data_IF_395285368005
#
_entry.id   IF_395285368005
#
_cell.length_a   1.000
_cell.length_b   1.000
_cell.length_c   1.000
_cell.angle_alpha   90.00
_cell.angle_beta   90.00
_cell.angle_gamma   90.00
#
_symmetry.space_group_name_H-M   'P 1'
#
loop_
_entity.id
_entity.type
_entity.pdbx_description
1 polymer ?
#
# COMPACT_ATOMS: atom_id res chain seq x y z
N UNK A 1 -48.16 -40.26 8.74
CA UNK A 1 -47.91 -39.77 10.57
C UNK A 1 -47.32 -37.93 9.80
N UNK A 2 -48.52 -37.32 10.71
CA UNK A 2 -48.04 -36.04 10.48
C UNK A 2 -47.06 -35.28 11.31
N UNK A 3 -46.01 -34.94 10.68
CA UNK A 3 -44.87 -33.92 11.36
C UNK A 3 -45.86 -32.78 12.14
N UNK A 4 -44.94 -32.69 13.82
CA UNK A 4 -45.91 -31.74 14.63
C UNK A 4 -45.99 -30.18 14.22
N UNK A 5 -47.14 -29.04 14.17
CA UNK A 5 -47.05 -28.39 13.08
C UNK A 5 -46.11 -27.09 14.13
N UNK A 6 -45.81 -27.66 15.47
CA UNK A 6 -45.15 -27.15 16.48
C UNK A 6 -43.63 -26.90 15.75
N UNK A 7 -42.88 -27.98 15.37
CA UNK A 7 -41.91 -28.53 14.71
C UNK A 7 -41.27 -27.55 13.46
N UNK A 8 -42.67 -27.51 12.89
CA UNK A 8 -42.18 -26.39 11.54
C UNK A 8 -42.56 -25.12 11.32
N UNK A 9 -42.95 -24.62 12.56
CA UNK A 9 -42.92 -23.16 12.98
C UNK A 9 -41.21 -22.58 13.95
N UNK A 10 -40.78 -23.90 14.59
CA UNK A 10 -39.36 -23.29 14.96
C UNK A 10 -38.32 -23.98 14.26
N UNK A 11 -38.94 -24.20 13.22
CA UNK A 11 -37.71 -24.19 11.82
C UNK A 11 -37.65 -23.17 11.05
N UNK A 12 -39.17 -22.71 10.94
CA UNK A 12 -39.24 -21.01 9.92
C UNK A 12 -38.51 -19.78 11.19
N UNK A 13 -39.01 -20.26 12.72
CA UNK A 13 -38.27 -18.85 13.35
C UNK A 13 -36.81 -18.88 13.51
N UNK A 14 -36.60 -19.91 13.07
CA UNK A 14 -34.71 -20.98 13.60
C UNK A 14 -34.05 -19.89 12.35
N UNK A 15 -34.43 -20.49 10.75
CA UNK A 15 -34.01 -20.03 9.37
C UNK A 15 -34.62 -17.99 9.37
N UNK A 16 -35.19 -17.51 9.98
CA UNK A 16 -35.83 -16.46 9.72
C UNK A 16 -34.88 -15.44 10.63
N UNK A 17 -34.40 -15.95 11.98
CA UNK A 17 -33.59 -15.58 12.52
C UNK A 17 -31.92 -15.21 12.36
N UNK A 18 -31.57 -16.96 11.54
CA UNK A 18 -30.62 -16.37 10.95
C UNK A 18 -30.39 -15.98 9.95
N UNK A 19 -31.58 -15.40 9.15
CA UNK A 19 -31.68 -14.50 7.77
C UNK A 19 -31.33 -13.11 8.34
N UNK A 20 -32.07 -12.59 9.26
CA UNK A 20 -31.94 -11.71 10.20
C UNK A 20 -30.34 -10.84 11.00
N UNK A 21 -30.08 -12.26 11.17
CA UNK A 21 -28.48 -12.14 11.47
C UNK A 21 -27.79 -11.62 10.49
N UNK A 22 -27.63 -12.42 9.09
CA UNK A 22 -26.77 -12.13 7.84
C UNK A 22 -26.90 -11.16 7.74
N UNK A 23 -28.54 -10.61 7.43
CA UNK A 23 -28.82 -8.80 6.56
C UNK A 23 -28.59 -7.95 8.30
N UNK A 24 -28.25 -8.46 9.36
CA UNK A 24 -27.66 -7.63 9.94
C UNK A 24 -26.44 -7.01 9.97
N UNK A 25 -25.27 -8.88 10.04
CA UNK A 25 -24.15 -8.63 9.46
C UNK A 25 -23.60 -8.10 8.48
N UNK A 26 -24.72 -8.29 7.18
CA UNK A 26 -24.28 -7.62 6.07
C UNK A 26 -24.62 -5.68 6.16
N UNK A 27 -25.43 -5.42 7.07
CA UNK A 27 -25.52 -4.01 7.98
C UNK A 27 -24.63 -3.33 8.19
N UNK A 28 -23.25 -4.01 9.36
CA UNK A 28 -22.50 -3.88 10.10
C UNK A 28 -21.28 -3.64 9.26
N UNK A 29 -21.11 -3.67 7.81
CA UNK A 29 -20.22 -3.44 6.84
C UNK A 29 -19.29 -2.02 6.99
N UNK A 30 -19.43 -1.37 7.58
CA UNK A 30 -18.47 -0.79 7.54
C UNK A 30 -17.39 -1.31 8.33
N UNK A 31 -16.22 -2.01 7.47
CA UNK A 31 -15.32 -2.85 7.18
C UNK A 31 -14.48 -1.92 8.20
N UNK A 32 -13.61 -1.92 9.02
CA UNK A 32 -12.28 -1.32 9.47
C UNK A 32 -11.05 -1.09 8.41
N UNK A 33 -11.34 -1.57 7.62
CA UNK A 33 -10.61 -2.01 6.30
C UNK A 33 -10.18 -0.80 5.48
N UNK A 34 -10.55 0.56 5.71
CA UNK A 34 -10.05 1.81 5.29
C UNK A 34 -10.82 1.79 3.49
N UNK A 35 -11.72 0.83 3.36
CA UNK A 35 -12.18 1.01 1.86
C UNK A 35 -13.77 1.11 1.97
N UNK A 36 -14.72 1.96 1.56
CA UNK A 36 -15.94 2.05 1.82
C UNK A 36 -16.41 0.68 1.18
N UNK A 37 -16.84 -0.36 1.17
CA UNK A 37 -17.75 -1.39 0.25
C UNK A 37 -17.73 -1.56 -0.66
N UNK A 38 -17.67 -1.83 -2.17
CA UNK A 38 -17.63 -1.09 -3.53
C UNK A 38 -19.26 -0.45 -3.15
N UNK A 39 -19.58 1.05 -3.16
CA UNK A 39 -20.06 1.61 -2.75
C UNK A 39 -20.32 2.04 -4.90
N UNK A 40 -21.31 1.62 -5.69
CA UNK A 40 -20.91 1.61 -7.60
C UNK A 40 -21.21 2.80 -7.32
N UNK A 41 -20.27 3.88 -7.31
CA UNK A 41 -20.90 4.97 -7.69
C UNK A 41 -20.52 4.81 -9.10
N UNK A 42 -21.57 5.27 -10.15
CA UNK A 42 -21.23 5.38 -11.82
C UNK A 42 -21.62 6.94 -12.33
N UNK A 43 -20.20 6.65 -13.09
CA UNK A 43 -19.88 7.86 -13.71
C UNK A 43 -20.59 8.01 -14.95
N UNK A 44 -21.40 8.72 -15.57
CA UNK A 44 -21.73 8.91 -17.09
C UNK A 44 -20.32 9.97 -17.78
N UNK A 45 -20.10 8.99 -18.67
CA UNK A 45 -19.20 9.75 -19.74
C UNK A 45 -20.04 10.08 -21.01
N UNK A 46 -19.73 11.28 -21.49
CA UNK A 46 -20.09 11.25 -22.65
C UNK A 46 -18.89 10.95 -24.13
N UNK A 47 -18.98 8.97 -23.75
CA UNK A 47 -18.38 8.73 -25.30
C UNK A 47 -19.16 8.21 -25.63
N UNK A 48 -19.53 7.87 -26.83
CA UNK A 48 -20.54 7.26 -27.70
C UNK A 48 -21.41 6.50 -27.03
N UNK A 49 -20.78 5.94 -26.43
CA UNK A 49 -21.57 4.57 -24.99
C UNK A 49 -21.97 5.14 -23.90
N UNK A 50 -23.27 4.80 -23.95
CA UNK A 50 -23.74 5.22 -22.30
C UNK A 50 -23.81 4.67 -21.66
N UNK A 51 -22.58 4.34 -20.48
CA UNK A 51 -22.15 3.32 -20.25
C UNK A 51 -21.75 4.46 -18.69
N UNK A 52 -22.39 3.67 -17.52
CA UNK A 52 -22.08 3.77 -15.86
C UNK A 52 -21.06 3.30 -16.00
N UNK A 53 -19.03 3.54 -15.75
CA UNK A 53 -18.21 3.38 -14.69
C UNK A 53 -18.31 3.28 -13.26
N UNK A 54 -18.07 1.99 -12.74
CA UNK A 54 -18.16 2.50 -11.25
C UNK A 54 -16.50 2.76 -10.65
N UNK A 55 -16.68 3.71 -9.68
CA UNK A 55 -15.24 3.86 -8.89
C UNK A 55 -15.38 3.22 -7.47
N UNK A 56 -14.46 3.39 -7.00
CA UNK A 56 -14.45 2.37 -5.57
C UNK A 56 -13.71 3.32 -4.58
N UNK A 57 -14.18 4.25 -3.85
CA UNK A 57 -13.65 5.35 -3.04
C UNK A 57 -12.53 4.49 -1.79
N UNK A 58 -11.42 4.85 -1.45
CA UNK A 58 -11.01 5.08 -0.13
C UNK A 58 -11.97 5.91 1.00
N UNK A 59 -12.15 5.24 2.13
CA UNK A 59 -13.14 5.28 3.71
C UNK A 59 -12.79 6.35 3.78
N UNK A 60 -11.70 7.10 3.75
CA UNK A 60 -11.08 8.62 4.40
C UNK A 60 -10.51 9.73 3.46
N UNK A 61 -11.16 10.72 3.09
CA UNK A 61 -10.96 11.72 2.53
C UNK A 61 -9.65 13.05 3.44
N UNK A 62 -9.05 13.12 3.04
CA UNK A 62 -7.52 14.60 3.58
C UNK A 62 -8.00 15.70 3.72
N UNK A 63 -7.87 16.56 4.74
CA UNK A 63 -7.95 17.91 4.55
C UNK A 63 -6.48 18.41 4.76
N UNK A 64 -5.69 18.76 3.59
CA UNK A 64 -3.97 18.80 3.67
C UNK A 64 -3.67 20.37 3.47
N UNK A 65 -3.21 20.80 4.47
CA UNK A 65 -2.94 22.12 5.17
C UNK A 65 -1.18 22.13 4.65
N UNK A 66 -0.86 21.35 4.69
CA UNK A 66 0.51 21.18 3.68
C UNK A 66 0.58 22.71 2.67
N UNK A 67 -0.36 23.01 2.22
CA UNK A 67 -0.33 23.90 0.72
C UNK A 67 -0.34 25.39 1.59
N UNK A 68 -0.13 26.24 0.79
CA UNK A 68 -0.62 27.82 1.21
C UNK A 68 -2.00 27.56 0.95
N UNK A 69 -3.03 27.37 -0.16
CA UNK A 69 -4.42 27.02 -0.03
C UNK A 69 -4.66 25.92 0.52
N UNK A 70 -5.37 25.42 1.31
CA UNK A 70 -6.06 23.82 1.83
C UNK A 70 -6.97 23.10 0.54
N UNK A 71 -6.54 21.75 0.49
CA UNK A 71 -6.52 20.93 -0.21
C UNK A 71 -7.39 19.49 0.04
N UNK A 72 -8.94 19.76 -0.36
CA UNK A 72 -9.47 18.58 -0.02
C UNK A 72 -9.03 17.46 -1.12
N UNK A 73 -8.55 16.03 -0.15
CA UNK A 73 -7.77 15.25 -1.59
C UNK A 73 -8.80 13.51 -0.86
N UNK A 74 -9.37 13.54 -2.05
CA UNK A 74 -9.93 11.92 -1.96
C UNK A 74 -8.95 11.00 -3.20
N UNK A 75 -9.36 10.38 -2.52
CA UNK A 75 -8.77 9.05 -3.01
C UNK A 75 -9.69 7.69 -3.58
N UNK A 76 -9.05 7.14 -4.56
CA UNK A 76 -10.03 6.15 -5.56
C UNK A 76 -9.52 5.79 -6.79
N UNK A 77 -9.75 4.15 -6.83
CA UNK A 77 -9.75 3.70 -8.26
C UNK A 77 -10.69 3.92 -9.54
N UNK A 78 -10.34 4.26 -10.40
CA UNK A 78 -10.93 4.83 -11.11
C UNK A 78 -10.73 3.99 -12.56
N UNK A 79 -11.68 3.46 -13.36
CA UNK A 79 -11.32 3.15 -15.17
C UNK A 79 -10.56 4.07 -15.77
N UNK A 80 -10.18 3.79 -16.82
CA UNK A 80 -9.07 4.87 -17.53
C UNK A 80 -10.13 5.26 -18.43
N UNK A 81 -10.49 6.11 -17.96
CA UNK A 81 -11.85 6.95 -19.23
C UNK A 81 -11.45 8.31 -19.05
N UNK A 82 -11.77 9.39 -19.98
CA UNK A 82 -11.88 10.47 -19.19
C UNK A 82 -12.92 11.04 -18.34
N UNK A 83 -12.48 11.79 -17.48
CA UNK A 83 -13.77 12.09 -16.88
C UNK A 83 -13.40 14.03 -17.18
N UNK A 84 -14.73 14.01 -17.38
CA UNK A 84 -15.07 14.95 -17.52
C UNK A 84 -15.78 15.57 -15.97
N UNK A 85 -15.11 16.39 -15.49
CA UNK A 85 -15.86 17.18 -13.87
C UNK A 85 -17.38 17.00 -13.43
N UNK A 86 -17.41 15.73 -13.25
CA UNK A 86 -19.11 15.42 -12.72
C UNK A 86 -19.00 15.58 -11.05
N UNK A 87 -17.51 15.57 -10.37
CA UNK A 87 -17.73 15.09 -8.92
C UNK A 87 -17.86 16.27 -8.45
N UNK A 88 -18.24 16.27 -7.17
CA UNK A 88 -18.08 17.48 -5.78
C UNK A 88 -18.09 17.12 -5.35
N UNK A 89 -17.46 17.95 -3.52
CA UNK A 89 -17.51 17.29 -2.20
C UNK A 89 -18.81 18.09 -1.63
N UNK A 90 -19.44 17.90 -0.75
CA UNK A 90 -19.77 18.86 0.35
C UNK A 90 -19.20 19.27 1.82
N UNK A 91 -19.07 20.09 2.02
CA UNK A 91 -17.97 20.17 3.54
C UNK A 91 -19.05 20.80 3.97
N UNK A 92 -19.49 20.90 5.64
CA UNK A 92 -20.06 21.17 6.38
C UNK A 92 -18.92 22.07 6.85
N UNK A 93 -18.99 23.31 7.15
CA UNK A 93 -18.53 24.48 7.64
C UNK A 93 -19.22 25.06 8.30
N UNK A 94 -19.10 25.43 10.16
CA UNK A 94 -19.89 26.45 11.02
C UNK A 94 -21.69 26.49 10.46
N UNK A 95 -22.03 25.49 10.78
CA UNK A 95 -23.61 25.01 10.07
C UNK A 95 -23.82 25.41 8.71
N UNK A 96 -23.02 26.33 7.62
CA UNK A 96 -23.17 26.24 6.21
C UNK A 96 -22.55 24.88 5.34
N UNK A 97 -22.81 24.77 4.34
CA UNK A 97 -22.44 23.63 3.64
C UNK A 97 -21.95 24.53 2.52
N UNK A 98 -20.71 24.15 2.44
CA UNK A 98 -20.29 24.31 0.87
C UNK A 98 -19.90 23.20 0.35
N UNK A 99 -20.53 23.54 -1.19
CA UNK A 99 -19.75 22.65 -2.03
C UNK A 99 -18.69 22.99 -2.98
N UNK A 100 -17.84 22.03 -3.61
CA UNK A 100 -16.51 22.52 -4.03
C UNK A 100 -16.33 21.26 -5.07
N UNK A 101 -15.77 21.71 -6.54
CA UNK A 101 -15.88 20.94 -7.40
C UNK A 101 -14.35 20.16 -7.38
N UNK A 102 -14.50 19.04 -7.26
CA UNK A 102 -13.20 17.73 -7.06
C UNK A 102 -13.02 17.79 -8.96
N UNK A 103 -11.38 17.73 -9.09
CA UNK A 103 -10.22 17.17 -9.92
C UNK A 103 -9.55 16.29 -9.62
N UNK A 104 -9.64 15.29 -11.09
CA UNK A 104 -9.45 13.84 -10.85
C UNK A 104 -8.17 13.84 -11.43
N UNK A 105 -7.28 13.04 -11.05
CA UNK A 105 -6.10 12.71 -11.91
C UNK A 105 -5.17 11.90 -11.56
N UNK A 106 -4.71 10.59 -12.37
CA UNK A 106 -4.00 9.62 -12.28
C UNK A 106 -2.51 9.58 -11.48
N UNK A 107 -2.74 8.57 -10.09
CA UNK A 107 -1.50 8.92 -9.24
C UNK A 107 0.02 8.97 -10.47
N UNK A 108 -0.31 7.81 -11.32
CA UNK A 108 0.89 7.71 -12.21
C UNK A 108 1.36 8.77 -13.44
N UNK A 109 0.29 9.55 -13.31
CA UNK A 109 -0.08 10.61 -14.63
C UNK A 109 -0.74 10.24 -15.95
N UNK A 110 -0.76 9.18 -16.27
CA UNK A 110 -1.27 8.65 -17.45
C UNK A 110 -2.22 7.58 -16.49
N UNK A 111 -3.23 7.60 -17.62
CA UNK A 111 -4.15 5.92 -17.66
C UNK A 111 -4.55 5.52 -18.58
N UNK A 112 -4.32 4.21 -18.97
CA UNK A 112 -3.60 3.15 -18.34
C UNK A 112 -2.29 3.71 -18.25
N UNK A 113 -1.43 3.48 -17.43
CA UNK A 113 0.29 3.57 -17.34
C UNK A 113 0.69 2.62 -17.81
N UNK A 114 2.58 3.39 -18.47
CA UNK A 114 2.42 2.69 -19.31
C UNK A 114 3.36 1.43 -18.93
N UNK A 115 3.35 0.95 -17.41
CA UNK A 115 3.98 -0.03 -17.10
C UNK A 115 2.90 -1.53 -16.93
N UNK A 116 1.55 -0.52 -17.24
CA UNK A 116 0.09 -1.46 -16.96
C UNK A 116 -0.80 -1.44 -17.75
N UNK A 117 -0.54 -1.03 -19.57
CA UNK A 117 -1.21 -0.75 -20.01
C UNK A 117 -2.68 -1.78 -20.41
N UNK A 118 -2.79 -2.68 -19.80
CA UNK A 118 -3.60 -4.03 -20.13
C UNK A 118 -4.86 -3.86 -18.72
N UNK A 119 -4.23 -2.89 -17.98
CA UNK A 119 -5.10 -2.62 -16.51
C UNK A 119 -5.89 -1.47 -17.18
N UNK A 120 -7.53 -2.26 -16.48
CA UNK A 120 -8.17 -1.00 -17.00
C UNK A 120 -8.52 0.17 -15.38
N UNK A 121 -8.25 -0.63 -14.32
CA UNK A 121 -8.50 0.53 -13.41
C UNK A 121 -7.19 1.27 -12.82
N UNK A 122 -6.95 2.05 -12.10
CA UNK A 122 -5.97 3.15 -11.92
C UNK A 122 -6.42 3.43 -10.58
N UNK A 123 -5.28 4.47 -9.93
CA UNK A 123 -4.83 4.74 -8.62
C UNK A 123 -5.30 6.52 -9.31
N UNK A 124 -6.33 6.87 -8.23
CA UNK A 124 -6.95 8.46 -8.39
C UNK A 124 -6.67 9.57 -7.19
N UNK A 125 -6.02 11.02 -7.45
CA UNK A 125 -6.26 11.75 -6.75
C UNK A 125 -7.51 12.63 -7.08
N UNK A 126 -8.44 12.75 -6.35
CA UNK A 126 -9.63 13.90 -6.71
C UNK A 126 -8.89 14.84 -5.92
N UNK A 127 -8.98 16.20 -5.93
CA UNK A 127 -8.44 17.49 -5.30
C UNK A 127 -9.56 18.85 -5.45
N UNK A 128 -9.51 19.01 -4.47
CA UNK A 128 -10.28 20.68 -4.66
C UNK A 128 -9.64 21.61 -4.03
N UNK A 129 -9.53 22.78 -4.23
CA UNK A 129 -8.87 23.74 -3.11
C UNK A 129 -9.69 24.39 -2.60
N UNK A 130 -10.09 24.81 -1.55
CA UNK A 130 -10.74 25.24 -0.48
C UNK A 130 -10.99 26.43 -0.06
N UNK A 131 -10.33 27.86 -0.73
CA UNK A 131 -10.12 29.22 -1.13
C UNK A 131 -9.55 29.51 0.37
N UNK A 132 -9.11 30.97 -0.03
CA UNK A 132 -8.80 31.52 1.80
C UNK A 132 -9.80 31.64 2.52
N UNK A 133 -10.42 30.13 2.87
CA UNK A 133 -10.81 30.21 4.33
C UNK A 133 -10.00 30.45 5.58
N UNK A 134 -10.30 31.37 6.41
CA UNK A 134 -9.38 31.30 8.04
C UNK A 134 -9.41 30.41 8.38
N UNK A 135 -8.83 29.69 9.10
CA UNK A 135 -7.93 28.51 9.14
C UNK A 135 -8.88 28.42 10.39
N UNK A 136 -9.63 28.87 11.16
CA UNK A 136 -10.80 28.69 11.63
C UNK A 136 -11.81 28.22 11.52
N UNK A 137 -12.43 28.52 10.07
CA UNK A 137 -13.19 27.89 9.49
C UNK A 137 -13.68 26.74 9.35
N UNK A 138 -12.32 25.94 8.89
CA UNK A 138 -12.00 24.24 8.65
C UNK A 138 -12.02 23.60 10.33
N UNK A 139 -11.87 24.07 11.10
CA UNK A 139 -11.66 23.31 12.18
C UNK A 139 -12.52 22.27 12.60
N UNK A 140 -12.40 20.76 12.81
CA UNK A 140 -13.72 19.86 13.39
C UNK A 140 -14.46 19.39 12.27
N UNK A 141 -14.11 19.18 10.81
CA UNK A 141 -14.66 19.08 9.80
C UNK A 141 -14.18 17.10 10.25
N UNK A 142 -15.20 16.19 10.57
CA UNK A 142 -14.83 14.79 10.30
C UNK A 142 -15.51 13.97 9.20
N UNK A 143 -16.53 14.76 9.05
CA UNK A 143 -17.05 14.04 7.39
C UNK A 143 -17.62 14.98 6.42
N UNK A 144 -17.15 14.09 4.97
CA UNK A 144 -17.63 15.28 3.86
C UNK A 144 -18.38 14.48 2.94
N UNK A 145 -19.53 14.81 1.98
CA UNK A 145 -20.36 14.04 1.27
C UNK A 145 -20.12 14.27 0.02
N UNK A 146 -19.29 13.52 -0.78
CA UNK A 146 -19.33 13.15 -2.11
C UNK A 146 -20.74 12.73 -3.06
N UNK A 147 -20.67 13.87 -4.28
CA UNK A 147 -21.59 13.74 -4.82
C UNK A 147 -20.98 13.64 -6.18
N UNK A 148 -21.39 12.69 -6.73
CA UNK A 148 -21.23 12.04 -8.37
C UNK A 148 -22.55 11.65 -8.82
N UNK A 149 -22.59 12.40 -9.53
CA UNK A 149 -24.33 12.17 -10.43
C UNK A 149 -24.95 12.45 -9.48
N UNK A 150 -26.38 11.38 -9.46
CA UNK A 150 -27.40 11.10 -8.03
C UNK A 150 -27.72 10.30 -7.35
N UNK A 151 -25.92 10.28 -7.02
CA UNK A 151 -25.17 9.47 -5.83
C UNK A 151 -24.64 10.17 -4.93
N UNK A 152 -24.39 9.35 -3.62
CA UNK A 152 -24.24 10.33 -2.85
C UNK A 152 -22.97 9.23 -1.97
N UNK A 153 -21.91 9.64 -1.20
CA UNK A 153 -21.29 8.68 -0.50
C UNK A 153 -20.33 9.51 0.85
N UNK A 154 -20.50 9.18 1.85
CA UNK A 154 -19.98 9.95 2.94
C UNK A 154 -18.49 9.24 3.40
N UNK A 155 -17.78 10.31 3.20
CA UNK A 155 -16.01 9.88 3.62
C UNK A 155 -15.98 10.08 4.93
N UNK A 156 -15.15 9.55 5.58
CA UNK A 156 -14.18 10.56 6.89
C UNK A 156 -13.53 11.37 6.96
N UNK A 157 -13.13 12.23 7.25
CA UNK A 157 -11.85 13.35 7.17
C UNK A 157 -10.52 13.24 8.14
N UNK A 158 -9.80 13.51 7.41
CA UNK A 158 -8.40 13.32 8.18
C UNK A 158 -7.57 14.81 8.25
N UNK A 159 -6.77 15.63 8.64
CA UNK A 159 -6.27 16.65 8.45
C UNK A 159 -4.70 16.21 8.71
N UNK A 160 -3.89 16.77 7.70
CA UNK A 160 -2.61 16.58 6.92
C UNK A 160 -1.85 17.96 7.22
N UNK A 161 -0.62 18.21 8.47
CA UNK A 161 -0.21 19.61 8.61
C UNK A 161 0.96 19.39 8.31
N UNK A 162 1.60 19.96 7.71
CA UNK A 162 3.09 20.71 7.40
C UNK A 162 4.20 19.99 8.38
N UNK A 163 3.55 20.52 9.73
CA UNK A 163 4.69 20.15 10.86
C UNK A 163 4.32 18.51 11.38
N UNK A 164 5.64 18.31 11.17
CA UNK A 164 5.78 16.45 11.68
C UNK A 164 6.80 16.46 12.35
N UNK A 165 6.37 14.84 13.27
CA UNK A 165 7.44 15.18 14.44
C UNK A 165 8.73 14.25 13.51
N UNK A 166 9.82 14.74 14.65
CA UNK A 166 11.47 13.95 13.78
C UNK A 166 10.65 12.60 14.02
N UNK A 167 12.06 12.04 13.24
CA UNK A 167 11.61 10.14 12.86
C UNK A 167 11.48 9.68 11.41
N UNK A 168 11.80 8.39 11.47
CA UNK A 168 11.82 7.68 10.02
C UNK A 168 10.89 6.91 9.75
N UNK A 169 10.04 6.98 8.76
CA UNK A 169 8.85 5.95 8.77
C UNK A 169 9.50 5.47 7.19
N UNK A 170 9.01 4.07 6.88
CA UNK A 170 8.95 3.25 6.45
C UNK A 170 7.31 2.66 6.23
N UNK A 171 7.29 2.74 4.95
CA UNK A 171 6.04 2.58 4.02
C UNK A 171 6.26 1.19 3.43
N UNK A 172 5.58 -0.17 3.74
CA UNK A 172 5.57 -0.88 2.87
C UNK A 172 4.01 -1.47 1.95
N UNK A 173 4.39 -1.22 0.73
CA UNK A 173 2.89 -1.36 -0.25
C UNK A 173 2.03 -2.93 -0.19
N UNK A 174 1.41 -2.16 -0.47
CA UNK A 174 0.01 -4.04 0.05
C UNK A 174 1.13 -5.31 -0.45
N UNK A 175 0.93 -6.02 0.92
CA UNK A 175 1.19 -7.29 1.11
C UNK A 175 0.40 -8.60 0.90
N UNK A 176 0.64 -9.35 -0.45
CA UNK A 176 -0.12 -10.37 -0.92
C UNK A 176 0.50 -11.34 -1.60
N UNK A 177 -0.50 -12.45 -1.22
CA UNK A 177 0.30 -14.29 -1.08
C UNK A 177 1.84 -14.18 -0.21
N UNK A 178 2.03 -13.35 0.87
CA UNK A 178 3.50 -13.24 0.83
C UNK A 178 4.00 -14.44 2.20
N UNK A 179 4.89 -15.36 1.71
CA UNK A 179 5.52 -16.14 2.70
C UNK A 179 7.05 -16.01 3.42
N UNK A 180 7.87 -14.80 3.07
CA UNK A 180 9.26 -15.05 3.58
C UNK A 180 9.17 -13.94 4.72
N UNK A 181 8.66 -14.96 5.65
CA UNK A 181 8.60 -14.27 7.04
C UNK A 181 9.87 -14.22 7.91
N UNK A 182 10.82 -14.62 7.38
CA UNK A 182 12.53 -14.37 7.63
C UNK A 182 12.59 -13.21 7.09
N UNK A 183 11.95 -12.16 6.03
CA UNK A 183 12.28 -11.44 5.44
C UNK A 183 12.02 -9.87 6.09
N UNK A 184 10.73 -10.50 7.10
CA UNK A 184 9.74 -9.66 7.89
C UNK A 184 10.96 -8.49 9.02
N UNK A 185 11.39 -10.18 9.85
CA UNK A 185 12.48 -9.42 10.96
C UNK A 185 13.67 -8.99 10.56
N UNK A 186 14.11 -9.23 9.13
CA UNK A 186 15.48 -9.31 8.31
C UNK A 186 15.01 -7.52 8.05
N UNK A 187 13.96 -7.31 7.41
CA UNK A 187 13.99 -5.97 6.94
C UNK A 187 13.80 -4.94 7.90
N UNK A 188 12.28 -5.30 9.05
CA UNK A 188 12.59 -4.53 9.88
C UNK A 188 13.78 -4.22 10.71
N UNK A 189 14.11 -4.59 11.71
CA UNK A 189 15.57 -4.77 12.44
C UNK A 189 17.00 -3.99 11.79
N UNK A 190 17.03 -3.96 10.22
CA UNK A 190 18.18 -3.82 9.42
C UNK A 190 17.72 -2.38 9.27
N UNK A 191 16.45 -1.79 8.63
CA UNK A 191 15.76 -0.67 8.96
C UNK A 191 15.87 0.10 10.30
N UNK A 192 15.58 -0.32 11.38
CA UNK A 192 15.44 0.27 12.62
C UNK A 192 17.56 0.32 12.60
N UNK A 193 18.12 -0.74 12.30
CA UNK A 193 19.84 -0.26 12.40
C UNK A 193 20.19 1.07 12.06
N UNK A 194 18.97 1.14 10.75
CA UNK A 194 19.32 2.81 10.18
C UNK A 194 18.70 4.08 10.72
N UNK A 195 18.14 3.54 11.75
CA UNK A 195 17.47 5.04 12.50
C UNK A 195 16.09 4.77 12.01
N UNK A 196 15.25 4.12 11.60
CA UNK A 196 14.03 4.12 11.47
C UNK A 196 13.09 3.55 12.76
N UNK A 197 12.09 4.31 12.79
CA UNK A 197 11.20 4.44 14.02
C UNK A 197 10.03 4.23 13.55
N UNK A 198 9.42 3.55 12.56
CA UNK A 198 8.15 3.46 12.38
C UNK A 198 7.79 2.84 10.99
N UNK A 199 7.16 1.70 11.61
CA UNK A 199 6.70 1.19 9.86
C UNK A 199 4.87 0.98 9.40
N UNK A 200 4.54 1.56 8.21
CA UNK A 200 3.20 0.90 7.82
C UNK A 200 3.09 0.09 6.84
N UNK A 201 2.41 -0.78 7.35
CA UNK A 201 2.27 -1.80 6.43
C UNK A 201 0.72 -2.12 5.59
N UNK A 202 0.44 -2.21 4.31
CA UNK A 202 -0.62 -2.16 3.71
C UNK A 202 -0.88 -3.97 3.60
N UNK A 203 -1.70 -4.78 4.38
CA UNK A 203 -1.58 -6.32 4.51
C UNK A 203 -3.03 -6.96 3.79
N UNK A 204 -3.01 -7.67 2.54
CA UNK A 204 -3.91 -8.04 2.06
C UNK A 204 -3.74 -9.46 2.26
N UNK A 205 -2.47 -10.39 2.71
CA UNK A 205 -2.39 -11.89 2.84
C UNK A 205 -1.42 -12.20 2.77
N UNK A 206 -1.27 -13.27 3.80
CA UNK A 206 -0.01 -13.78 3.92
C UNK A 206 0.19 -15.14 4.61
N UNK A 207 0.98 -15.92 5.04
CA UNK A 207 1.59 -17.38 6.09
C UNK A 207 1.00 -16.85 6.81
N UNK A 208 0.78 -17.59 7.56
CA UNK A 208 0.70 -17.21 9.67
C UNK A 208 1.98 -17.57 10.07
N UNK A 209 3.24 -17.46 9.81
CA UNK A 209 4.08 -16.98 9.88
C UNK A 209 4.63 -15.90 9.98
N UNK A 210 4.29 -15.33 8.79
CA UNK A 210 4.45 -13.82 8.11
C UNK A 210 3.67 -12.95 9.34
N UNK A 211 2.10 -13.47 9.55
CA UNK A 211 1.52 -12.41 10.50
C UNK A 211 1.82 -12.42 11.75
N UNK A 212 2.16 -13.60 12.22
CA UNK A 212 2.58 -13.16 13.71
C UNK A 212 3.64 -12.75 14.36
N UNK A 213 4.77 -12.26 13.13
CA UNK A 213 5.99 -11.40 12.85
C UNK A 213 4.90 -9.72 12.74
N UNK A 214 4.28 -9.48 11.79
CA UNK A 214 4.16 -8.50 11.69
C UNK A 214 3.00 -7.94 13.03
N UNK A 215 2.12 -9.16 13.68
CA UNK A 215 1.78 -8.90 14.75
C UNK A 215 2.40 -8.66 16.14
N UNK A 216 3.54 -8.99 16.31
CA UNK A 216 5.13 -9.19 17.29
C UNK A 216 5.01 -7.44 17.04
N UNK A 217 5.50 -7.21 15.57
CA UNK A 217 5.77 -5.93 15.45
C UNK A 217 5.09 -4.59 16.01
N UNK A 218 3.73 -5.45 15.14
CA UNK A 218 2.60 -4.30 15.73
C UNK A 218 2.31 -3.74 17.19
N UNK A 219 2.49 -4.96 18.40
CA UNK A 219 2.78 -5.26 19.70
C UNK A 219 3.85 -4.08 20.40
N UNK A 220 4.85 -4.52 19.33
CA UNK A 220 5.82 -3.41 20.39
C UNK A 220 5.26 -2.24 19.84
N UNK A 221 4.38 -1.46 19.19
CA UNK A 221 4.05 -0.30 18.85
C UNK A 221 4.59 0.04 17.63
N UNK A 222 5.61 -0.44 17.10
CA UNK A 222 6.63 0.48 16.05
C UNK A 222 6.02 0.23 14.46
N UNK A 223 5.16 -0.93 14.42
CA UNK A 223 4.09 -1.07 13.27
C UNK A 223 3.00 -0.98 13.37
N UNK A 224 2.49 -0.37 12.26
CA UNK A 224 0.66 0.29 12.01
C UNK A 224 0.40 -1.37 11.17
N UNK A 225 0.02 -1.89 11.19
CA UNK A 225 -0.39 -2.75 10.39
C UNK A 225 -1.96 -2.73 9.15
N UNK A 226 -2.28 -2.01 8.06
CA UNK A 226 -3.25 -1.64 7.75
C UNK A 226 -4.18 -2.69 7.05
N UNK A 227 -4.99 -2.66 7.00
CA UNK A 227 -6.18 -3.72 6.12
C UNK A 227 -6.14 -3.37 4.37
N UNK A 228 -5.65 -4.34 3.77
CA UNK A 228 -5.88 -3.57 2.91
C UNK A 228 -6.79 -4.65 1.67
N UNK A 229 -7.81 -4.79 1.81
CA UNK A 229 -8.94 -5.93 0.76
C UNK A 229 -8.88 -5.88 -0.95
N UNK A 230 -9.79 -6.98 -1.25
CA UNK A 230 -9.59 -6.90 -2.51
C UNK A 230 -10.76 -6.07 -3.02
N UNK A 231 -10.45 -4.79 -4.11
CA UNK A 231 -11.67 -3.96 -4.08
C UNK A 231 -12.50 -5.18 -4.47
N UNK A 232 -13.03 -6.00 -4.99
CA UNK A 232 -14.37 -6.86 -5.03
C UNK A 232 -14.58 -7.05 -6.82
N UNK A 233 -15.96 -7.32 -6.97
CA UNK A 233 -16.53 -7.69 -8.09
C UNK A 233 -17.58 -6.48 -8.47
N UNK A 234 -18.18 -6.07 -9.38
CA UNK A 234 -19.28 -5.26 -9.39
C UNK A 234 -20.45 -6.27 -9.64
N UNK A 235 -21.51 -5.63 -8.95
CA UNK A 235 -22.70 -6.85 -8.90
C UNK A 235 -23.43 -6.83 -9.77
N UNK A 236 -23.26 -7.72 -10.36
CA UNK A 236 -24.16 -8.43 -12.14
C UNK A 236 -25.73 -7.42 -12.03
N UNK A 237 -25.93 -7.56 -10.92
CA UNK A 237 -27.20 -7.07 -11.05
C UNK A 237 -27.16 -5.43 -11.19
N UNK A 238 -26.33 -4.68 -11.77
CA UNK A 238 -26.55 -3.27 -11.64
C UNK A 238 -25.93 -2.99 -13.00
N UNK A 239 -25.13 -4.49 -13.64
CA UNK A 239 -24.83 -3.67 -14.81
C UNK A 239 -24.75 -4.91 -15.67
N UNK A 240 -26.12 -5.97 -15.91
CA UNK A 240 -26.11 -7.05 -16.64
C UNK A 240 -26.06 -7.15 -18.14
N UNK A 241 -25.69 -6.13 -18.96
CA UNK A 241 -25.07 -5.86 -20.34
C UNK A 241 -23.67 -5.26 -19.80
N UNK A 242 -23.13 -5.20 -19.34
CA UNK A 242 -21.59 -4.12 -19.03
C UNK A 242 -20.65 -5.15 -19.18
N UNK A 243 -19.91 -5.72 -20.04
CA UNK A 243 -18.81 -6.86 -20.12
C UNK A 243 -17.58 -5.70 -18.80
N UNK A 244 -17.77 -5.39 -18.04
CA UNK A 244 -16.51 -4.83 -17.60
C UNK A 244 -15.57 -5.69 -16.69
N UNK A 245 -14.37 -5.21 -16.94
CA UNK A 245 -13.73 -6.88 -16.14
C UNK A 245 -13.53 -5.88 -14.44
N UNK A 246 -13.70 -7.14 -13.66
CA UNK A 246 -13.48 -6.47 -11.83
C UNK A 246 -12.61 -5.83 -12.13
N UNK A 247 -12.33 -5.19 -10.77
CA UNK A 247 -11.69 -3.99 -10.02
C UNK A 247 -10.34 -5.27 -9.57
N UNK A 248 -10.47 -6.18 -8.94
CA UNK A 248 -9.23 -7.09 -8.66
C UNK A 248 -8.79 -7.97 -10.17
N UNK A 249 -9.44 -8.15 -10.84
CA UNK A 249 -8.93 -8.92 -12.10
C UNK A 249 -7.74 -7.87 -12.85
N UNK A 250 -8.54 -6.45 -13.14
CA UNK A 250 -7.93 -5.67 -13.94
C UNK A 250 -7.30 -4.25 -12.84
N UNK A 251 -6.72 -4.26 -11.77
CA UNK A 251 -6.09 -3.00 -11.21
C UNK A 251 -4.70 -3.93 -10.97
N UNK A 252 -3.42 -2.81 -11.55
CA UNK A 252 -2.45 -3.67 -11.41
C UNK A 252 -1.81 -3.64 -9.73
N UNK A 253 -1.18 -5.00 -9.60
CA UNK A 253 -0.63 -4.96 -8.16
C UNK A 253 -1.57 -4.45 -7.37
N UNK A 254 -2.94 -4.67 -6.93
CA UNK A 254 -3.57 -5.08 -5.65
C UNK A 254 -3.78 -2.90 -5.04
N UNK A 255 -3.23 -1.97 -6.22
CA UNK A 255 -3.56 -0.48 -6.90
C UNK A 255 -2.42 -0.30 -5.40
N UNK A 256 -1.30 -0.50 -5.69
CA UNK A 256 0.04 -0.21 -4.64
C UNK A 256 0.49 1.05 -4.84
N UNK A 257 -0.23 1.79 -5.49
CA UNK A 257 -0.09 3.63 -6.07
C UNK A 257 -0.56 4.49 -5.18
N UNK A 258 -1.50 3.73 -4.79
CA UNK A 258 -3.08 4.45 -3.90
C UNK A 258 -2.52 4.12 -3.20
N UNK A 259 -1.82 3.36 -2.30
CA UNK A 259 -1.15 2.28 -1.31
C UNK A 259 0.02 3.59 -0.72
N UNK A 260 0.84 3.60 -1.19
CA UNK A 260 1.90 4.91 -1.33
C UNK A 260 1.40 6.13 -0.96
N UNK A 261 0.70 6.88 -1.72
CA UNK A 261 0.36 8.11 -1.86
C UNK A 261 -0.68 8.00 -0.50
N UNK A 262 -1.43 7.13 -0.04
CA UNK A 262 -2.57 7.46 1.18
C UNK A 262 -1.21 7.18 2.59
N UNK A 263 0.34 6.06 2.53
CA UNK A 263 1.27 6.10 3.40
C UNK A 263 1.69 7.54 3.79
N UNK A 264 2.12 8.22 2.64
CA UNK A 264 2.74 9.67 2.61
C UNK A 264 2.15 10.39 3.41
N UNK A 265 0.26 10.78 3.04
CA UNK A 265 -0.27 11.20 4.18
C UNK A 265 -0.21 10.91 5.16
N UNK A 266 -0.24 9.40 5.68
CA UNK A 266 -0.55 9.26 7.12
C UNK A 266 0.69 9.42 7.70
N UNK A 267 1.64 9.29 7.49
CA UNK A 267 3.17 9.40 8.00
C UNK A 267 2.83 10.64 9.10
N UNK A 268 3.17 10.35 10.48
CA UNK A 268 3.64 11.42 11.55
C UNK A 268 4.94 12.19 11.43
N UNK A 269 5.81 11.08 10.96
CA UNK A 269 7.63 11.70 10.83
C UNK A 269 7.84 12.68 9.87
N UNK A 270 8.88 12.97 9.62
CA UNK A 270 9.27 13.99 8.41
C UNK A 270 9.94 13.05 7.46
N UNK A 271 10.58 12.33 8.14
CA UNK A 271 11.43 11.20 6.89
C UNK A 271 10.62 10.43 6.74
N UNK A 272 10.37 9.96 4.99
CA UNK A 272 9.61 8.76 4.64
C UNK A 272 10.17 8.13 3.44
N UNK A 273 9.93 6.77 3.74
CA UNK A 273 10.34 6.08 2.54
C UNK A 273 9.27 5.15 1.90
N UNK A 274 9.53 4.77 0.85
CA UNK A 274 8.55 3.51 0.33
C UNK A 274 9.56 2.58 0.05
N UNK A 275 9.52 1.30 0.13
CA UNK A 275 10.24 -0.24 0.20
C UNK A 275 9.76 -1.74 0.16
N UNK A 276 9.95 -2.76 -0.42
CA UNK A 276 9.54 -4.20 -0.22
C UNK A 276 9.89 -4.28 0.88
N UNK A 277 9.47 -5.67 1.44
CA UNK A 277 10.07 -6.47 2.52
C UNK A 277 11.67 -6.86 1.73
N UNK A 278 12.07 -6.83 0.74
CA UNK A 278 12.92 -7.51 0.63
C UNK A 278 14.32 -5.88 0.06
N UNK A 279 13.56 -5.21 0.18
CA UNK A 279 14.58 -3.68 -0.19
C UNK A 279 15.37 -3.08 1.11
N UNK A 280 16.28 -2.55 1.15
CA UNK A 280 16.54 -1.75 2.74
C UNK A 280 17.83 -0.57 1.62
N UNK A 281 17.77 0.54 2.21
CA UNK A 281 18.57 1.89 1.46
C UNK A 281 19.59 2.33 2.67
N UNK A 282 20.75 2.06 2.48
CA UNK A 282 22.43 2.41 2.84
C UNK A 282 22.95 3.62 2.39
N UNK A 283 23.45 4.20 3.39
CA UNK A 283 24.36 5.38 2.94
C UNK A 283 25.57 4.97 2.70
N UNK A 284 26.93 4.91 2.33
CA UNK A 284 28.39 4.93 1.74
C UNK A 284 28.84 4.55 2.88
N UNK A 285 29.15 5.77 3.64
CA UNK A 285 30.14 6.34 5.09
C UNK A 285 29.32 6.69 6.02
N UNK A 286 28.14 6.63 6.11
CA UNK A 286 27.42 6.46 7.52
C UNK A 286 26.21 5.89 7.52
N UNK A 287 25.45 6.13 9.22
CA UNK A 287 24.35 5.14 9.30
C UNK A 287 22.77 6.79 8.00
N UNK A 288 21.86 6.01 7.88
CA UNK A 288 21.16 6.27 7.20
C UNK A 288 20.92 7.64 7.48
N UNK A 289 20.25 7.20 8.59
CA UNK A 289 18.95 8.48 9.01
C UNK A 289 20.35 9.92 9.18
N UNK A 290 21.52 10.18 9.63
CA UNK A 290 22.70 11.00 9.85
C UNK A 290 22.61 11.17 8.43
N UNK A 291 23.21 10.21 7.42
CA UNK A 291 23.13 11.01 6.07
C UNK A 291 22.02 11.79 5.73
N UNK A 292 20.46 11.41 5.38
CA UNK A 292 19.27 11.74 5.23
C UNK A 292 19.23 12.88 5.68
N UNK A 293 19.23 13.40 7.01
CA UNK A 293 19.17 14.55 7.89
C UNK A 293 20.17 15.52 6.86
N UNK A 294 21.18 15.32 6.98
CA UNK A 294 22.09 16.41 6.42
C UNK A 294 22.21 16.81 4.91
N UNK A 295 21.64 15.75 4.03
CA UNK A 295 21.92 15.77 2.94
C UNK A 295 20.37 16.55 2.54
N UNK A 296 19.21 16.37 3.61
CA UNK A 296 17.64 17.28 3.02
C UNK A 296 17.47 18.24 4.39
N UNK A 297 18.55 19.01 4.56
CA UNK A 297 19.13 20.46 4.71
C UNK A 297 18.40 21.86 3.65
N UNK A 298 19.06 21.89 2.96
CA UNK A 298 18.99 22.61 2.24
C UNK A 298 17.57 22.43 1.38
N UNK A 299 17.05 23.55 1.86
CA UNK A 299 15.56 23.22 1.50
C UNK A 299 15.01 23.25 0.15
N UNK A 300 15.82 23.26 -0.90
CA UNK A 300 15.35 22.70 -2.20
C UNK A 300 15.44 21.55 -2.19
N UNK A 301 15.92 20.40 -1.73
CA UNK A 301 16.10 19.04 -1.53
C UNK A 301 14.86 18.26 -0.58
N UNK A 302 13.85 17.71 -1.53
CA UNK A 302 12.23 16.87 -0.69
C UNK A 302 12.93 15.66 -1.05
N UNK A 303 13.60 15.07 -1.71
CA UNK A 303 14.02 13.62 -1.82
C UNK A 303 15.47 13.43 -2.16
N UNK A 304 15.48 11.93 -1.72
CA UNK A 304 17.19 11.43 -1.96
C UNK A 304 16.94 9.95 -2.95
N UNK A 305 17.36 9.68 -3.98
CA UNK A 305 17.09 8.73 -5.00
C UNK A 305 18.07 7.93 -4.80
N UNK A 306 18.52 6.92 -4.27
CA UNK A 306 18.93 5.40 -3.80
C UNK A 306 18.97 4.83 -5.33
N UNK A 307 20.20 4.17 -5.64
CA UNK A 307 20.60 3.52 -7.08
C UNK A 307 20.32 1.95 -6.44
N UNK A 308 19.76 1.52 -7.21
CA UNK A 308 19.58 -0.12 -7.42
C UNK A 308 20.78 -0.78 -7.28
N UNK A 309 20.88 -2.24 -5.90
CA UNK A 309 22.27 -3.06 -6.51
C UNK A 309 20.95 -4.05 -5.93
N UNK A 310 21.60 -5.09 -6.73
CA UNK A 310 20.84 -6.30 -6.80
C UNK A 310 22.02 -7.08 -5.64
N UNK A 311 21.20 -7.75 -4.47
CA UNK A 311 22.00 -8.58 -3.51
C UNK A 311 21.54 -10.13 -3.92
N UNK A 312 22.26 -11.18 -4.05
CA UNK A 312 22.10 -12.66 -3.66
C UNK A 312 22.48 -13.22 -2.70
N UNK A 313 21.18 -13.40 -1.72
CA UNK A 313 20.91 -13.95 -0.30
C UNK A 313 19.82 -15.43 0.07
N UNK A 314 20.54 -15.52 0.73
CA UNK A 314 19.93 -17.32 1.07
C UNK A 314 20.25 -17.25 2.43
N UNK A 315 19.37 -16.93 3.32
CA UNK A 315 19.58 -17.11 4.92
C UNK A 315 19.61 -18.63 5.18
N UNK A 316 20.40 -18.94 5.35
CA UNK A 316 20.39 -20.30 6.17
C UNK A 316 19.62 -20.51 7.60
N UNK A 317 18.15 -20.74 7.44
CA UNK A 317 16.90 -20.01 8.38
C UNK A 317 17.46 -21.51 9.51
N UNK A 318 17.37 -22.37 9.33
CA UNK A 318 18.20 -23.74 9.87
C UNK A 318 19.03 -23.13 11.11
N UNK A 319 20.00 -22.95 10.48
CA UNK A 319 21.13 -22.46 11.64
C UNK A 319 21.15 -20.86 12.25
N UNK A 320 19.86 -20.20 11.69
CA UNK A 320 19.77 -18.54 12.25
C UNK A 320 21.11 -17.62 11.10
N UNK A 321 21.60 -17.95 10.49
CA UNK A 321 22.71 -17.34 9.69
C UNK A 321 22.16 -16.20 8.61
N UNK A 322 22.81 -15.14 9.33
CA UNK A 322 22.26 -13.99 8.47
C UNK A 322 23.10 -12.93 7.86
N UNK A 323 24.48 -13.44 7.73
CA UNK A 323 25.37 -13.00 7.61
C UNK A 323 25.65 -12.09 6.45
N UNK A 324 24.71 -12.70 4.96
CA UNK A 324 24.54 -12.52 3.81
C UNK A 324 24.06 -10.81 4.21
N UNK A 325 24.04 -10.43 5.27
CA UNK A 325 23.16 -9.17 5.64
C UNK A 325 24.67 -8.13 5.70
N UNK A 326 25.47 -8.31 6.15
CA UNK A 326 26.78 -7.48 6.87
C UNK A 326 27.72 -7.66 5.21
N UNK A 327 27.67 -9.10 5.05
CA UNK A 327 28.77 -9.40 3.86
C UNK A 327 27.55 -9.79 2.44
N UNK A 328 27.26 -8.77 1.84
CA UNK A 328 26.51 -9.31 0.89
C UNK A 328 27.06 -9.47 -0.68
N UNK A 329 26.72 -10.46 -1.58
CA UNK A 329 27.18 -10.75 -2.48
C UNK A 329 26.52 -9.82 -3.68
N UNK A 330 27.13 -9.06 -4.35
CA UNK A 330 26.36 -8.32 -5.98
C UNK A 330 26.34 -9.08 -6.49
N UNK A 331 25.24 -8.55 -7.43
CA UNK A 331 25.07 -9.44 -8.60
C UNK A 331 24.90 -8.25 -9.68
N UNK A 332 25.36 -8.22 -11.39
CA UNK A 332 25.68 -7.38 -12.08
C UNK A 332 24.17 -7.53 -12.86
N UNK A 333 23.71 -6.57 -11.91
CA UNK A 333 21.90 -6.53 -12.60
C UNK A 333 21.47 -5.40 -12.23
N UNK A 334 21.18 -4.27 -12.86
CA UNK A 334 20.68 -2.87 -12.41
C UNK A 334 19.06 -3.05 -12.31
N UNK A 335 18.04 -2.31 -11.12
CA UNK A 335 16.82 -2.02 -11.53
C UNK A 335 16.53 -0.92 -11.07
N UNK A 336 15.11 -0.13 -10.36
CA UNK A 336 14.87 0.83 -10.93
C UNK A 336 15.68 1.58 -8.86
N UNK A 337 15.72 2.61 -9.02
CA UNK A 337 16.15 3.31 -7.80
C UNK A 337 14.57 3.55 -6.85
N UNK A 338 14.45 3.36 -5.37
CA UNK A 338 13.98 3.77 -4.76
C UNK A 338 14.62 5.43 -3.80
N UNK A 339 13.46 6.12 -2.94
CA UNK A 339 13.55 7.53 -2.92
C UNK A 339 12.82 7.60 -1.52
N UNK A 340 14.05 8.39 -0.25
CA UNK A 340 13.20 8.86 0.78
C UNK A 340 13.50 10.38 0.65
N UNK A 341 12.22 10.55 1.58
CA UNK A 341 11.59 11.66 0.59
C UNK A 341 11.28 12.51 1.96
N UNK A 342 11.23 13.76 2.09
CA UNK A 342 10.57 14.56 3.39
C UNK A 342 8.84 14.42 2.89
N UNK A 343 8.23 14.18 3.97
CA UNK A 343 6.94 14.05 4.02
C UNK A 343 6.27 15.63 3.71
N UNK A 344 6.57 15.78 4.06
CA UNK A 344 5.56 17.76 3.69
C UNK A 344 5.75 17.72 2.75
N UNK A 345 7.09 17.71 2.24
CA UNK A 345 7.27 18.54 0.69
C UNK A 345 6.28 17.82 -0.22
N UNK A 346 6.39 16.40 0.03
CA UNK A 346 6.15 15.69 -1.56
C UNK A 346 4.34 15.76 -1.69
N UNK A 347 4.12 15.99 -3.09
CA UNK A 347 2.57 15.86 -3.33
C UNK A 347 2.34 14.54 -3.79
N UNK A 348 2.40 13.77 -4.86
CA UNK A 348 2.23 12.96 -5.39
C UNK A 348 3.62 11.64 -5.49
N UNK A 349 3.75 10.45 -5.52
CA UNK A 349 4.22 9.60 -5.10
C UNK A 349 3.99 8.33 -6.09
N UNK A 350 5.33 7.97 -7.04
CA UNK A 350 5.00 6.88 -7.58
C UNK A 350 5.83 5.87 -7.37
N UNK A 351 6.42 4.87 -7.78
CA UNK A 351 6.87 3.39 -7.28
C UNK A 351 8.25 3.73 -7.24
N UNK A 352 9.06 4.56 -7.87
CA UNK A 352 10.25 4.64 -8.21
C UNK A 352 11.02 5.94 -7.52
N UNK A 353 9.90 7.17 -7.54
CA UNK A 353 10.33 8.48 -7.32
C UNK A 353 8.90 9.42 -7.02
N UNK A 354 9.57 10.24 -6.89
CA UNK A 354 8.73 11.45 -6.22
C UNK A 354 8.18 12.00 -8.09
N UNK A 355 6.94 11.74 -8.38
CA UNK A 355 5.98 12.96 -9.27
C UNK A 355 6.06 14.17 -9.64
N UNK A 356 5.57 14.50 -8.29
CA UNK A 356 5.51 15.83 -7.73
C UNK A 356 5.59 16.23 -6.57
N UNK A 357 6.05 17.43 -6.17
CA UNK A 357 6.48 18.06 -4.75
C UNK A 357 5.07 19.05 -5.13
N UNK A 358 4.83 19.96 -3.65
CA UNK A 358 4.48 20.74 -2.94
C UNK A 358 4.44 22.11 -3.38
N UNK A 359 6.41 22.67 -3.17
CA UNK A 359 6.72 23.44 -3.78
C UNK A 359 7.69 22.96 -4.95
N UNK A 360 9.19 24.01 -4.77
CA UNK A 360 9.78 23.67 -5.36
C UNK A 360 11.25 22.91 -5.51
N UNK A 361 10.83 22.01 -4.27
CA UNK A 361 11.93 21.10 -4.16
C UNK A 361 11.83 20.40 -5.22
N UNK A 362 13.25 19.49 -5.19
CA UNK A 362 13.93 18.29 -6.57
C UNK A 362 14.30 17.03 -5.86
N UNK A 363 14.29 15.93 -6.08
CA UNK A 363 14.93 15.17 -5.97
C UNK A 363 16.54 15.07 -7.05
N UNK A 364 17.55 14.59 -5.54
CA UNK A 364 18.57 14.32 -5.75
C UNK A 364 19.50 13.32 -5.63
N UNK A 365 20.36 12.73 -6.29
CA UNK A 365 21.01 11.55 -6.13
C UNK A 365 21.70 11.52 -4.81
N UNK A 366 21.56 9.86 -4.06
CA UNK A 366 22.19 9.61 -2.83
C UNK A 366 23.23 9.21 -2.89
N UNK A 367 24.05 9.62 -1.82
CA UNK A 367 25.45 8.90 -1.78
C UNK A 367 25.03 7.56 -1.08
N UNK A 368 24.80 6.43 -1.88
CA UNK A 368 24.42 5.61 -0.98
C UNK A 368 22.98 4.03 -1.81
N UNK A 369 22.93 3.42 -1.58
CA UNK A 369 22.06 2.41 -2.23
C UNK A 369 21.26 1.62 -1.87
N UNK A 370 20.28 1.29 -2.60
CA UNK A 370 18.76 0.58 -2.31
C UNK A 370 19.69 -1.27 -2.69
N UNK A 371 19.70 -1.91 -1.41
CA UNK A 371 20.03 -2.92 -1.18
C UNK A 371 18.38 -4.00 -1.88
N UNK A 372 18.36 -4.73 -2.81
CA UNK A 372 17.18 -5.83 -3.12
C UNK A 372 18.40 -7.07 -2.78
N UNK A 373 17.57 -7.80 -2.01
CA UNK A 373 17.63 -8.81 -1.21
C UNK A 373 16.45 -9.96 -1.59
N UNK A 374 17.22 -10.15 -3.10
CA UNK A 374 16.02 -11.38 -3.70
C UNK A 374 16.28 -12.51 -3.62
N UNK A 375 15.48 -13.38 -3.22
CA UNK A 375 15.40 -15.29 -3.42
C UNK A 375 15.50 -15.49 -4.89
N UNK A 376 16.82 -15.93 -5.29
CA UNK A 376 17.07 -16.71 -6.62
C UNK A 376 15.64 -16.71 -7.50
N UNK A 377 14.86 -15.98 -8.00
CA UNK A 377 13.70 -16.57 -8.91
C UNK A 377 14.71 -15.81 -10.55
N UNK A 378 15.55 -15.77 -10.65
CA UNK A 378 15.95 -15.12 -11.75
C UNK A 378 16.87 -16.90 -12.75
N UNK A 379 16.28 -17.16 -13.63
CA UNK A 379 16.75 -17.84 -14.72
C UNK A 379 18.12 -17.65 -15.20
N UNK A 380 18.55 -16.43 -15.29
CA UNK A 380 19.84 -15.66 -16.05
C UNK A 380 20.93 -15.70 -14.70
N UNK A 381 22.24 -16.43 -14.87
CA UNK A 381 23.14 -16.27 -13.64
C UNK A 381 23.63 -14.53 -14.05
N UNK A 382 23.08 -14.03 -13.38
CA UNK A 382 24.00 -12.66 -12.97
C UNK A 382 25.09 -12.77 -12.60
N UNK A 383 26.35 -12.48 -13.05
CA UNK A 383 27.52 -12.03 -12.76
C UNK A 383 27.54 -11.46 -11.24
N UNK A 384 28.17 -12.50 -10.49
CA UNK A 384 28.98 -11.87 -9.13
C UNK A 384 29.81 -10.94 -9.13
N UNK A 385 29.26 -9.20 -8.75
CA UNK A 385 30.46 -8.53 -8.61
C UNK A 385 31.18 -8.00 -7.73
N UNK A 386 32.03 -7.53 -6.93
CA UNK A 386 33.09 -7.15 -5.53
C UNK A 386 32.48 -5.75 -5.86
N UNK A 387 31.68 -4.98 -4.81
CA UNK A 387 31.54 -3.54 -4.55
C UNK A 387 32.18 -3.42 -3.07
N UNK A 388 32.79 -2.36 -2.96
CA UNK A 388 32.77 -1.78 -1.58
C UNK A 388 31.66 -1.82 -0.95
N UNK A 389 31.46 -2.20 0.21
CA UNK A 389 30.34 -1.89 0.80
C UNK A 389 30.65 -2.20 2.61
N UNK A 390 29.86 -1.08 3.41
CA UNK A 390 29.91 -1.71 4.87
C UNK A 390 29.11 -1.02 5.00
N UNK A 391 28.47 -1.84 5.99
CA UNK A 391 27.03 -1.84 6.45
C UNK A 391 27.23 -0.66 7.62
N UNK A 392 26.98 0.77 8.22
CA UNK A 392 27.31 1.56 8.83
C UNK A 392 26.13 1.16 10.01
N UNK A 393 26.42 0.82 10.67
CA UNK A 393 25.67 0.83 12.33
C UNK A 393 26.08 1.23 13.32
N UNK A 394 25.22 1.96 14.82
CA UNK A 394 25.78 2.21 16.03
C UNK A 394 26.33 0.79 16.66
N UNK A 395 26.45 0.15 16.38
CA UNK A 395 26.70 -1.51 17.13
C UNK A 395 26.34 -2.62 15.89
N UNK A 396 27.59 -3.03 15.10
CA UNK A 396 28.06 -3.94 14.52
C UNK A 396 27.26 -5.22 14.56
N UNK A 397 26.38 -5.80 13.81
CA UNK A 397 26.12 -6.62 14.45
C UNK A 397 25.05 -7.05 15.39
N UNK A 398 24.23 -5.72 15.39
CA UNK A 398 23.16 -5.81 16.81
C UNK A 398 22.06 -6.35 15.97
N UNK A 399 21.59 -5.54 15.10
CA UNK A 399 20.63 -5.95 14.00
C UNK A 399 20.48 -7.53 14.03
N UNK A 400 21.65 -8.71 13.67
CA UNK A 400 21.31 -9.37 13.44
C UNK A 400 21.20 -10.30 14.27
N UNK A 401 22.06 -9.69 15.65
CA UNK A 401 21.31 -10.31 16.71
C UNK A 401 19.67 -10.06 17.50
N UNK A 402 19.30 -8.96 17.07
CA UNK A 402 17.80 -8.32 17.28
C UNK A 402 17.20 -9.58 16.05
N UNK A 403 17.45 -9.51 14.85
CA UNK A 403 16.48 -10.66 14.03
C UNK A 403 16.51 -12.19 14.56
N UNK A 404 17.82 -12.84 14.86
CA UNK A 404 17.87 -13.79 15.92
C UNK A 404 17.01 -13.66 17.08
N UNK A 405 17.07 -13.23 17.68
CA UNK A 405 15.83 -12.74 19.27
C UNK A 405 14.56 -12.57 18.52
N UNK A 406 14.41 -12.18 17.93
CA UNK A 406 12.72 -12.10 17.35
C UNK A 406 12.10 -13.05 16.68
N UNK A 407 13.36 -13.68 16.10
CA UNK A 407 12.83 -15.15 15.61
C UNK A 407 12.42 -16.18 16.59
N UNK A 408 13.23 -16.11 17.45
CA UNK A 408 13.32 -16.99 18.69
C UNK A 408 11.84 -16.53 19.54
N UNK A 409 11.93 -15.02 19.93
CA UNK A 409 10.56 -14.46 20.59
C UNK A 409 9.27 -15.08 19.82
N UNK A 410 9.50 -15.21 18.84
CA UNK A 410 7.93 -15.26 17.81
C UNK A 410 7.81 -17.21 17.87
N UNK A 411 8.86 -17.36 17.63
CA UNK A 411 8.46 -19.17 17.46
C UNK A 411 9.27 -19.93 18.50
N UNK A 412 9.82 -19.44 19.43
CA UNK A 412 10.31 -20.57 20.51
C UNK A 412 11.63 -20.65 20.01
N UNK A 413 11.98 -22.18 20.26
CA UNK A 413 12.78 -22.54 20.26
C UNK A 413 13.42 -23.51 19.02
N UNK A 414 12.14 -23.79 18.36
CA UNK A 414 11.64 -24.56 16.80
C UNK A 414 11.34 -23.74 16.12
N UNK A 415 12.49 -22.52 15.22
CA UNK A 415 11.81 -22.29 14.15
C UNK A 415 11.47 -22.50 13.14
N UNK A 416 10.18 -22.53 12.59
CA UNK A 416 9.64 -23.18 11.52
C UNK A 416 9.81 -23.33 9.53
N UNK A 417 10.37 -24.46 9.24
CA UNK A 417 11.04 -24.62 7.93
C UNK A 417 10.58 -23.03 7.14
N UNK A 418 11.34 -23.11 6.13
CA UNK A 418 11.11 -21.78 5.11
C UNK A 418 10.61 -22.93 3.69
N UNK A 419 9.42 -22.62 3.87
CA UNK A 419 9.40 -23.25 2.33
C UNK A 419 9.05 -22.52 0.85
N UNK A 420 10.22 -22.92 0.17
CA UNK A 420 9.67 -21.89 -0.89
C UNK A 420 9.22 -22.16 -1.99
N UNK A 421 8.74 -23.24 -1.74
CA UNK A 421 7.17 -23.53 -2.60
C UNK A 421 6.73 -22.37 -3.27
N UNK A 422 5.78 -21.56 -1.84
CA UNK A 422 4.84 -20.47 -2.54
C UNK A 422 5.86 -19.52 -3.08
N UNK A 423 6.83 -19.30 -2.99
CA UNK A 423 7.27 -18.05 -3.73
C UNK A 423 7.36 -18.44 -5.16
N UNK A 424 8.30 -19.55 -5.43
CA UNK A 424 8.38 -20.48 -6.59
C UNK A 424 6.93 -20.14 -7.60
N UNK A 425 5.52 -21.19 -6.95
CA UNK A 425 4.50 -20.80 -7.82
C UNK A 425 3.65 -19.73 -8.03
N UNK A 426 3.91 -18.51 -6.73
CA UNK A 426 3.99 -16.93 -7.23
C UNK A 426 4.65 -16.67 -8.34
N UNK A 427 5.66 -16.99 -8.41
CA UNK A 427 6.14 -16.27 -9.58
C UNK A 427 6.27 -17.08 -10.76
N UNK A 428 5.96 -18.18 -11.13
CA UNK A 428 5.82 -19.07 -12.25
C UNK A 428 4.28 -18.58 -12.61
N UNK A 429 3.36 -18.18 -11.86
CA UNK A 429 1.81 -17.44 -11.79
C UNK A 429 1.86 -16.29 -12.70
N UNK A 430 2.97 -15.42 -12.50
CA UNK A 430 3.44 -13.98 -12.41
C UNK A 430 4.01 -13.96 -13.81
N UNK A 431 4.84 -14.83 -14.07
CA UNK A 431 5.19 -14.91 -15.47
C UNK A 431 4.27 -15.29 -16.72
N UNK A 432 3.68 -16.20 -15.99
CA UNK A 432 2.44 -16.47 -17.10
C UNK A 432 2.01 -15.14 -17.58
N UNK A 433 1.13 -14.67 -16.14
CA UNK A 433 0.23 -13.60 -16.70
C UNK A 433 1.02 -12.25 -17.59
N UNK A 434 2.04 -12.05 -16.90
CA UNK A 434 3.64 -11.18 -18.33
C UNK A 434 2.83 -11.70 -19.54
N UNK A 435 3.42 -12.80 -19.54
CA UNK A 435 3.29 -13.62 -21.12
C UNK A 435 2.28 -13.64 -21.85
N UNK A 436 1.30 -13.94 -21.42
CA UNK A 436 0.17 -13.35 -21.68
C UNK A 436 -0.61 -12.31 -21.87
N UNK A 437 -0.24 -11.12 -21.69
CA UNK A 437 -0.22 -9.61 -21.76
C UNK A 437 -1.54 -9.75 -21.20
N UNK A 438 -1.83 -9.92 -20.11
CA UNK A 438 -3.00 -9.85 -19.35
C UNK A 438 -2.26 -8.60 -17.69
N UNK A 439 -3.44 -7.53 -17.48
CA UNK A 439 -3.05 -6.68 -16.33
C UNK A 439 -2.50 -7.30 -15.03
N UNK A 440 -1.19 -6.87 -14.58
CA UNK A 440 -0.52 -7.68 -13.41
C UNK A 440 -1.17 -7.59 -12.00
N UNK A 441 -2.72 -8.46 -12.06
CA UNK A 441 -3.12 -8.03 -10.79
C UNK A 441 -3.44 -9.29 -10.29
N UNK A 442 -1.95 -9.90 -9.81
CA UNK A 442 -1.99 -10.85 -9.05
C UNK A 442 -2.36 -11.40 -7.89
N UNK A 443 -3.00 -10.38 -7.20
CA UNK A 443 -3.64 -11.26 -6.18
C UNK A 443 -5.22 -12.20 -6.59
N UNK A 444 -6.06 -11.86 -7.81
CA UNK A 444 -6.97 -12.54 -8.56
C UNK A 444 -6.55 -13.39 -9.44
N UNK A 445 -5.76 -13.17 -10.59
CA UNK A 445 -5.25 -14.30 -11.49
C UNK A 445 -4.24 -15.39 -10.49
N UNK A 446 -3.50 -14.72 -9.83
CA UNK A 446 -3.01 -16.20 -8.99
C UNK A 446 -3.42 -17.15 -7.93
N UNK A 447 -5.03 -16.42 -7.80
CA UNK A 447 -5.47 -17.22 -6.63
C UNK A 447 -5.77 -18.50 -6.70
N UNK A 448 -6.13 -19.22 -7.95
CA UNK A 448 -6.55 -20.66 -7.73
C UNK A 448 -4.95 -21.58 -7.25
N UNK A 449 -4.08 -20.59 -7.97
CA UNK A 449 -2.27 -21.49 -7.85
C UNK A 449 -2.45 -21.01 -6.24
N UNK A 450 -2.62 -20.34 -5.66
CA UNK A 450 -2.21 -19.98 -3.96
C UNK A 450 -3.21 -20.15 -2.85
N UNK A 451 -3.80 -20.25 -3.32
CA UNK A 451 -4.69 -20.80 -2.26
C UNK A 451 -5.09 -22.03 -1.45
N UNK A 452 -4.65 -23.23 -2.62
CA UNK A 452 -4.67 -24.81 -2.21
C UNK A 452 -3.46 -24.69 -1.41
N UNK A 453 -2.56 -23.92 -1.47
CA UNK A 453 -0.91 -24.31 -0.75
C UNK A 453 -1.09 -24.11 0.63
N UNK A 454 -1.79 -23.61 1.22
CA UNK A 454 -1.69 -23.10 2.73
C UNK A 454 -2.71 -22.52 3.12
N UNK A 455 -3.20 -22.75 4.09
CA UNK A 455 -4.27 -21.58 5.01
C UNK A 455 -3.83 -20.07 5.24
N UNK A 456 -3.90 -19.97 4.11
CA UNK A 456 -3.63 -17.68 3.78
C UNK A 456 -4.21 -17.10 4.86
N UNK A 457 -3.62 -16.32 6.14
CA UNK A 457 -4.54 -15.43 6.81
C UNK A 457 -4.76 -14.10 5.92
N UNK A 458 -5.77 -13.62 5.90
CA UNK A 458 -6.25 -12.16 5.16
C UNK A 458 -6.51 -11.10 6.02
N UNK A 459 -6.64 -10.37 6.08
CA UNK A 459 -6.97 -8.95 6.25
C UNK A 459 -8.05 -9.15 6.91
#
# INVERSE_FOLDING_TARGET
MGVPVKSCLIIIITNLLIALYFLSACRKGVTETGFVAPTVLQIREKLEIDENFPIVFYSTAYLDYRYKIPRLRVFAMNPCVTHKEYMSAEIGLNQKKKKVKLRGEPTEGECPWHWATQCFYNSYIWTAELGEANGTEMVGIDQITIHLNNRTISLKVQEVHPKRKGGFTVCVQPVYWYSEYHNIALFIETWRSQGVTRFIVYYHSSTTQVRNLLEYYRNLGILRLRPWPSFGRLPTRLFPNLKLPSFDSSTYRVGHTLAQNLCALEMKTEIGAIADFDEVMVADKEMLINYVEEAMKPDEVGALSFSHLLVKFEPKISTMDFHGVVKPVFLDRNGPPKTIFNSSAVDIIVTHSIRRFIGNETTIRANGSLLHYRHNSYTDPAKEVQKPYSLFTSYPNLHIKRIQKTLRKVFGSSIPPYNSTYLHVLNQCITKIVGEGKCRSTVEYCKQWMEPLTDWVYX
#
